data_IF_295957985082
#
_entry.id   IF_295957985082
#
_cell.length_a   1.000
_cell.length_b   1.000
_cell.length_c   1.000
_cell.angle_alpha   90.00
_cell.angle_beta   90.00
_cell.angle_gamma   90.00
#
_symmetry.space_group_name_H-M   'P 1'
#
loop_
_entity.id
_entity.type
_entity.pdbx_description
1 polymer ?
#
# COMPACT_ATOMS: atom_id res chain seq x y z
N UNK A 1 -37.99 -38.28 -9.29
CA UNK A 1 -37.52 -39.23 -10.56
C UNK A 1 -35.87 -38.22 -11.07
N UNK A 2 -35.35 -38.83 -11.60
CA UNK A 2 -34.24 -39.82 -11.16
C UNK A 2 -32.71 -39.28 -10.32
N UNK A 3 -32.34 -39.68 -9.79
CA UNK A 3 -31.04 -39.80 -9.34
C UNK A 3 -29.90 -40.19 -10.21
N UNK A 4 -28.32 -39.76 -9.60
CA UNK A 4 -27.82 -40.18 -10.08
C UNK A 4 -26.42 -39.57 -9.29
N UNK A 5 -25.97 -40.40 -8.20
CA UNK A 5 -24.40 -40.39 -7.21
C UNK A 5 -23.54 -41.31 -8.29
N UNK A 6 -22.34 -40.63 -8.00
CA UNK A 6 -21.54 -40.95 -8.58
C UNK A 6 -19.92 -41.20 -7.65
N UNK A 7 -19.86 -41.69 -6.70
CA UNK A 7 -18.60 -41.82 -5.49
C UNK A 7 -17.50 -42.64 -6.31
N UNK A 8 -16.44 -42.46 -6.27
CA UNK A 8 -15.26 -42.72 -6.08
C UNK A 8 -13.96 -41.58 -5.91
N UNK A 9 -13.21 -42.19 -4.54
CA UNK A 9 -12.29 -42.93 -4.26
C UNK A 9 -11.05 -42.55 -4.34
N UNK A 10 -10.60 -41.98 -2.93
CA UNK A 10 -9.28 -41.92 -2.19
C UNK A 10 -8.00 -42.27 -2.98
N UNK A 11 -6.75 -41.76 -2.77
CA UNK A 11 -5.52 -42.27 -2.94
C UNK A 11 -5.01 -41.33 -2.16
N UNK A 12 -4.30 -41.89 -1.27
CA UNK A 12 -3.62 -41.30 0.30
C UNK A 12 -1.71 -41.12 -0.48
N UNK A 13 -1.40 -40.29 -0.95
CA UNK A 13 0.18 -40.01 -0.57
C UNK A 13 0.48 -39.07 0.67
N UNK A 14 1.36 -39.34 1.39
CA UNK A 14 2.33 -38.48 2.59
C UNK A 14 3.26 -37.86 1.55
N UNK A 15 3.36 -37.03 1.78
CA UNK A 15 4.89 -35.95 1.69
C UNK A 15 4.64 -34.60 2.40
N UNK A 16 5.54 -34.52 3.41
CA UNK A 16 6.70 -33.82 3.99
C UNK A 16 5.54 -32.19 4.37
N UNK A 17 5.81 -31.77 5.64
CA UNK A 17 5.26 -30.64 5.93
C UNK A 17 6.46 -29.88 5.88
N UNK A 18 6.19 -28.90 5.07
CA UNK A 18 7.33 -27.39 4.87
C UNK A 18 6.24 -26.44 5.60
N UNK A 19 6.86 -25.62 6.52
CA UNK A 19 6.13 -24.60 7.11
C UNK A 19 6.89 -24.07 6.41
N UNK A 20 6.43 -22.55 5.22
CA UNK A 20 6.99 -21.47 4.80
C UNK A 20 6.31 -20.47 5.69
N UNK A 21 7.52 -20.25 6.39
CA UNK A 21 7.62 -19.28 7.54
C UNK A 21 8.17 -17.88 6.55
N UNK A 22 6.94 -16.59 6.13
CA UNK A 22 7.35 -15.18 5.67
C UNK A 22 8.36 -14.94 6.45
N UNK A 23 10.03 -15.08 5.60
CA UNK A 23 10.50 -13.38 6.59
C UNK A 23 10.72 -12.03 6.03
N UNK A 24 10.45 -11.64 6.92
CA UNK A 24 11.06 -9.65 6.31
C UNK A 24 11.94 -10.04 5.66
N UNK A 25 11.76 -8.68 3.95
CA UNK A 25 13.00 -8.94 3.32
C UNK A 25 14.16 -7.77 4.21
N UNK A 26 14.89 -8.16 4.21
CA UNK A 26 16.18 -7.12 4.74
C UNK A 26 17.31 -7.86 4.11
N UNK A 27 17.99 -6.68 3.69
CA UNK A 27 19.41 -7.36 2.91
C UNK A 27 20.49 -6.93 4.36
N UNK A 28 20.06 -7.54 5.10
CA UNK A 28 21.85 -8.12 6.61
C UNK A 28 20.69 -6.64 7.19
N UNK A 29 19.65 -6.88 7.83
CA UNK A 29 20.00 -6.77 9.56
C UNK A 29 21.13 -7.54 10.42
N UNK A 30 21.89 -6.91 11.11
CA UNK A 30 22.81 -7.11 12.20
C UNK A 30 21.72 -6.22 13.45
N UNK A 31 21.94 -6.97 14.52
CA UNK A 31 20.97 -6.49 15.58
C UNK A 31 22.06 -5.60 16.51
N UNK A 32 21.59 -4.65 17.52
CA UNK A 32 22.29 -4.00 18.22
C UNK A 32 21.99 -4.56 19.43
N UNK A 33 23.53 -4.98 20.24
CA UNK A 33 23.41 -5.37 21.82
C UNK A 33 23.12 -4.08 23.08
N UNK A 34 22.52 -4.44 23.61
CA UNK A 34 22.16 -3.81 24.90
C UNK A 34 23.04 -3.10 25.71
N UNK A 35 22.99 -1.79 26.02
CA UNK A 35 23.95 -1.36 26.95
C UNK A 35 23.07 -0.11 27.76
N UNK A 36 23.05 -0.20 29.30
CA UNK A 36 22.82 0.13 30.47
C UNK A 36 22.39 1.77 30.28
N UNK A 37 21.29 1.87 31.16
CA UNK A 37 20.72 3.10 31.84
C UNK A 37 21.66 3.84 32.24
N UNK A 38 21.71 5.60 32.30
CA UNK A 38 21.96 6.36 32.51
C UNK A 38 20.89 7.71 33.02
N UNK A 39 20.53 7.60 34.30
CA UNK A 39 19.47 9.01 35.05
C UNK A 39 20.43 10.18 34.84
N UNK A 40 19.70 10.78 34.59
CA UNK A 40 20.41 12.78 34.99
C UNK A 40 19.07 13.71 34.45
N UNK A 41 18.80 14.27 36.06
CA UNK A 41 18.16 15.07 36.61
C UNK A 41 17.44 16.22 35.41
N UNK A 42 16.17 16.58 36.09
CA UNK A 42 15.37 18.10 35.22
C UNK A 42 16.14 19.41 35.54
N UNK A 43 16.02 20.19 34.76
CA UNK A 43 15.84 21.57 34.92
C UNK A 43 15.20 22.17 33.76
N UNK A 44 14.08 22.50 34.41
CA UNK A 44 12.93 23.68 33.73
C UNK A 44 13.01 24.36 32.75
N UNK A 45 12.69 24.57 31.58
CA UNK A 45 12.95 25.97 31.04
C UNK A 45 11.32 26.43 30.26
N UNK A 46 10.70 27.61 29.83
CA UNK A 46 9.46 27.89 30.09
C UNK A 46 8.76 27.48 29.01
N UNK A 47 7.40 27.25 29.34
CA UNK A 47 6.53 27.48 28.46
C UNK A 47 6.39 28.30 27.17
N UNK A 48 7.17 27.99 25.89
CA UNK A 48 6.47 29.09 24.60
C UNK A 48 4.96 28.81 24.34
N UNK A 49 4.19 29.86 24.25
CA UNK A 49 2.78 29.85 23.92
C UNK A 49 3.04 29.34 22.04
N UNK A 50 2.21 28.79 22.35
CA UNK A 50 1.85 27.94 20.89
C UNK A 50 0.97 29.12 20.29
N UNK A 51 1.79 29.49 19.22
CA UNK A 51 0.76 30.45 17.78
C UNK A 51 -0.38 29.50 17.60
N UNK A 52 -1.65 30.09 17.78
CA UNK A 52 -2.94 29.01 17.06
C UNK A 52 -2.18 28.97 15.79
N UNK A 53 -2.49 28.16 14.91
CA UNK A 53 -2.77 27.66 13.12
C UNK A 53 -3.40 28.24 12.91
N UNK A 54 -3.21 28.83 11.80
CA UNK A 54 -4.66 29.17 10.97
C UNK A 54 -5.52 27.94 10.31
N UNK A 55 -6.68 28.60 11.12
CA UNK A 55 -8.13 27.85 10.46
C UNK A 55 -8.02 28.16 9.28
N UNK A 56 -7.63 27.15 8.70
CA UNK A 56 -8.06 27.53 6.96
C UNK A 56 -9.91 26.86 7.48
N UNK A 57 -10.62 27.09 7.16
CA UNK A 57 -12.01 27.04 6.55
C UNK A 57 -12.08 26.01 5.77
N UNK A 58 -12.44 24.95 6.20
CA UNK A 58 -12.68 23.40 5.31
C UNK A 58 -13.32 23.94 4.08
N UNK A 59 -12.37 23.59 3.10
CA UNK A 59 -13.28 23.82 1.65
C UNK A 59 -14.69 23.49 1.81
N UNK A 60 -15.59 23.81 1.57
CA UNK A 60 -16.85 23.25 1.44
C UNK A 60 -16.86 22.44 0.10
N UNK A 61 -17.14 20.99 0.38
CA UNK A 61 -16.85 20.18 -0.63
C UNK A 61 -18.05 20.02 -1.59
N UNK A 62 -17.41 19.37 -3.02
CA UNK A 62 -18.94 19.51 -4.09
C UNK A 62 -19.33 18.24 -4.43
N UNK A 63 -20.21 18.39 -5.21
CA UNK A 63 -20.89 16.99 -5.55
C UNK A 63 -20.99 16.83 -7.19
N UNK A 64 -20.50 15.87 -7.32
CA UNK A 64 -20.60 15.47 -8.76
C UNK A 64 -21.40 14.09 -9.52
N UNK A 65 -21.78 14.68 -10.42
CA UNK A 65 -23.37 13.39 -10.93
C UNK A 65 -22.61 12.36 -11.83
N UNK A 66 -22.04 11.41 -11.38
CA UNK A 66 -21.74 10.02 -11.71
C UNK A 66 -22.34 9.40 -12.93
N UNK A 67 -23.67 9.76 -12.80
CA UNK A 67 -24.66 8.86 -13.24
C UNK A 67 -25.35 8.05 -12.25
N UNK A 68 -26.68 8.02 -11.93
CA UNK A 68 -27.52 7.20 -11.40
C UNK A 68 -26.96 7.63 -9.44
N UNK A 69 -26.90 8.57 -9.46
CA UNK A 69 -26.19 9.06 -8.18
C UNK A 69 -25.18 10.37 -7.84
N UNK A 70 -25.34 10.91 -7.04
CA UNK A 70 -23.97 12.13 -6.43
C UNK A 70 -22.95 11.45 -5.43
N UNK A 71 -21.53 11.71 -5.64
CA UNK A 71 -20.63 11.58 -5.06
C UNK A 71 -20.09 13.02 -4.71
N UNK A 72 -19.91 13.09 -3.39
CA UNK A 72 -19.61 13.86 -2.90
C UNK A 72 -18.03 13.96 -2.85
N UNK A 73 -17.55 15.19 -3.19
CA UNK A 73 -15.94 15.36 -3.12
C UNK A 73 -15.30 16.75 -2.72
N UNK A 74 -14.05 16.70 -2.37
CA UNK A 74 -13.45 17.94 -2.07
C UNK A 74 -11.76 17.48 -2.56
N UNK A 75 -11.08 18.74 -2.79
CA UNK A 75 -9.80 18.75 -3.38
C UNK A 75 -9.26 20.19 -2.92
N UNK A 76 -7.93 20.06 -2.83
CA UNK A 76 -6.83 20.77 -2.68
C UNK A 76 -5.74 20.64 -2.87
N UNK A 77 -4.81 21.51 -2.44
CA UNK A 77 -3.39 22.11 -3.01
C UNK A 77 -3.11 22.11 -4.68
N UNK A 78 -3.66 21.93 -5.44
CA UNK A 78 -3.90 22.34 -7.01
C UNK A 78 -2.89 22.79 -7.49
N UNK A 79 -2.24 24.49 -6.48
CA UNK A 79 -1.33 24.82 -6.60
C UNK A 79 -0.11 25.02 -6.31
N UNK A 80 -0.11 23.48 -5.51
CA UNK A 80 1.72 23.00 -5.24
C UNK A 80 2.26 23.06 -6.60
N UNK A 81 1.93 22.39 -7.54
CA UNK A 81 2.71 21.93 -8.50
C UNK A 81 3.41 20.36 -8.41
N UNK A 82 3.20 20.07 -7.27
CA UNK A 82 3.05 18.45 -6.27
C UNK A 82 2.48 17.17 -6.95
N UNK A 83 2.94 16.06 -6.56
CA UNK A 83 2.08 15.34 -7.29
C UNK A 83 0.52 14.78 -6.87
N UNK A 84 -0.09 14.59 -8.20
CA UNK A 84 -1.77 14.50 -7.99
C UNK A 84 -1.93 12.81 -7.18
N UNK A 85 -2.63 13.14 -6.13
CA UNK A 85 -3.06 12.15 -5.04
C UNK A 85 -4.35 11.55 -5.14
N UNK A 86 -5.00 10.35 -5.12
CA UNK A 86 -6.62 10.54 -4.57
C UNK A 86 -6.39 9.67 -3.20
N UNK A 87 -7.30 9.92 -2.61
CA UNK A 87 -7.22 8.99 -1.56
C UNK A 87 -9.27 8.12 -1.26
N UNK A 88 -8.58 6.67 -0.98
CA UNK A 88 -9.63 5.67 -1.10
C UNK A 88 -9.97 5.23 0.25
N UNK A 89 -11.30 6.18 0.79
CA UNK A 89 -11.66 5.30 2.08
C UNK A 89 -11.75 3.82 2.48
N UNK A 90 -11.98 3.32 3.30
CA UNK A 90 -12.22 1.45 3.55
C UNK A 90 -13.93 1.46 3.27
N UNK A 91 -13.94 0.24 3.57
CA UNK A 91 -15.62 -0.69 3.41
C UNK A 91 -16.16 -0.07 4.69
N UNK A 92 -15.84 0.87 5.75
CA UNK A 92 -16.68 0.78 7.40
C UNK A 92 -16.77 2.27 7.90
N UNK A 93 -15.79 3.03 6.91
CA UNK A 93 -15.87 4.41 7.20
C UNK A 93 -15.64 5.34 6.07
N UNK A 94 -16.24 6.65 5.59
CA UNK A 94 -16.13 7.13 4.37
C UNK A 94 -14.77 8.17 4.70
N UNK A 95 -14.38 9.05 3.83
CA UNK A 95 -13.21 9.61 3.76
C UNK A 95 -13.01 10.38 5.12
N UNK A 96 -13.81 10.82 5.87
CA UNK A 96 -13.27 11.31 7.50
C UNK A 96 -12.00 10.89 8.07
N UNK A 97 -11.57 9.67 7.75
CA UNK A 97 -10.88 8.86 8.07
C UNK A 97 -9.61 9.19 7.69
N UNK A 98 -9.57 9.90 6.53
CA UNK A 98 -7.97 10.94 6.05
C UNK A 98 -7.68 12.08 6.64
N UNK A 99 -8.47 12.64 7.77
CA UNK A 99 -8.88 14.13 8.13
C UNK A 99 -7.29 14.20 8.56
N UNK A 100 -6.71 13.32 9.67
CA UNK A 100 -5.41 13.63 10.00
C UNK A 100 -4.22 13.76 9.48
N UNK A 101 -4.52 13.51 7.94
CA UNK A 101 -3.27 13.59 6.77
C UNK A 101 -3.90 14.52 5.54
N UNK A 102 -5.25 15.38 5.91
CA UNK A 102 -5.40 16.18 4.44
C UNK A 102 -4.88 17.20 4.48
N UNK A 103 -4.33 18.28 5.45
CA UNK A 103 -3.96 19.11 5.76
C UNK A 103 -2.21 19.12 5.32
N UNK A 104 -1.89 18.23 6.17
CA UNK A 104 -0.40 17.92 5.68
C UNK A 104 -0.08 17.17 4.22
N UNK A 105 -0.77 16.56 3.60
CA UNK A 105 -0.73 16.37 2.40
C UNK A 105 -0.83 17.65 1.16
N UNK A 106 -1.91 18.35 1.56
CA UNK A 106 -2.58 19.29 1.03
C UNK A 106 -1.48 20.25 0.70
N UNK A 107 -0.38 20.26 1.88
CA UNK A 107 1.16 21.55 1.59
C UNK A 107 1.44 21.18 0.53
N UNK A 108 1.90 20.20 -0.13
CA UNK A 108 2.76 19.92 -0.85
C UNK A 108 1.92 18.66 -2.07
N UNK A 109 1.21 18.36 -2.52
CA UNK A 109 0.55 17.74 -3.10
C UNK A 109 -0.81 18.28 -3.79
N UNK A 110 -1.53 17.83 -4.83
CA UNK A 110 -2.78 17.99 -5.23
C UNK A 110 -3.56 17.27 -4.81
N UNK A 111 -4.44 16.94 -3.82
CA UNK A 111 -4.97 16.27 -3.23
C UNK A 111 -6.67 15.87 -3.41
N UNK A 112 -7.11 14.54 -3.60
CA UNK A 112 -8.64 14.68 -4.28
C UNK A 112 -9.27 13.22 -2.99
N UNK A 113 -10.03 13.45 -2.02
CA UNK A 113 -10.88 12.17 -1.94
C UNK A 113 -11.84 12.60 -2.13
N UNK A 114 -12.88 11.56 -1.66
CA UNK A 114 -14.50 11.51 -2.06
C UNK A 114 -15.23 10.31 -1.47
N UNK A 115 -16.38 10.50 -0.95
CA UNK A 115 -17.10 9.66 0.00
C UNK A 115 -17.55 8.29 -1.36
N UNK A 116 -17.31 7.33 -1.26
CA UNK A 116 -17.85 6.67 -2.51
C UNK A 116 -19.38 6.42 -2.03
N UNK A 117 -19.80 6.01 -3.40
CA UNK A 117 -21.55 5.51 -3.15
C UNK A 117 -22.19 4.52 -1.67
N UNK A 118 -23.05 5.27 -1.30
CA UNK A 118 -23.66 5.37 -0.22
C UNK A 118 -22.35 5.42 1.15
N UNK A 119 -21.85 6.14 1.16
CA UNK A 119 -20.68 6.50 2.35
C UNK A 119 -20.78 7.79 2.61
N UNK A 120 -20.97 8.24 3.34
CA UNK A 120 -20.62 9.79 3.90
C UNK A 120 -21.94 10.61 3.65
N UNK A 121 -21.50 11.44 2.22
CA UNK A 121 -22.04 12.57 2.19
C UNK A 121 -22.63 11.91 0.83
N UNK A 122 -22.44 10.92 -0.08
CA UNK A 122 -22.64 10.33 -1.04
C UNK A 122 -23.85 9.50 -1.31
N UNK A 123 -24.50 9.71 -2.39
CA UNK A 123 -25.97 8.83 -2.76
C UNK A 123 -25.46 7.68 -2.60
N UNK A 124 -26.48 6.84 -2.13
CA UNK A 124 -27.01 5.41 -2.34
C UNK A 124 -27.13 5.13 -3.48
N UNK A 125 -26.49 3.81 -4.48
CA UNK A 125 -26.56 3.17 -5.65
C UNK A 125 -28.27 3.36 -5.50
N UNK A 126 -28.96 3.11 -6.58
CA UNK A 126 -29.75 2.25 -6.78
C UNK A 126 -30.12 1.29 -8.05
N UNK A 127 -29.02 0.92 -8.65
CA UNK A 127 -28.75 0.08 -9.97
C UNK A 127 -27.40 -0.09 -9.47
N UNK A 128 -27.20 -0.97 -10.42
CA UNK A 128 -25.27 -1.57 -10.32
C UNK A 128 -25.01 -0.49 -11.01
N UNK A 129 -23.81 -0.62 -10.33
CA UNK A 129 -22.74 0.44 -11.28
C UNK A 129 -21.14 -0.13 -10.88
N UNK A 130 -20.45 0.51 -11.77
CA UNK A 130 -19.31 0.36 -11.45
C UNK A 130 -18.33 0.92 -10.94
N UNK A 131 -17.47 0.99 -9.63
CA UNK A 131 -16.54 2.03 -8.93
C UNK A 131 -15.17 2.44 -9.33
N UNK A 132 -14.73 1.71 -10.39
CA UNK A 132 -13.59 1.99 -10.84
C UNK A 132 -14.66 3.28 -12.17
N UNK A 133 -15.31 2.88 -12.76
CA UNK A 133 -15.39 4.60 -13.55
C UNK A 133 -15.91 5.58 -12.66
N UNK A 134 -16.48 5.44 -11.52
CA UNK A 134 -16.93 6.47 -10.85
C UNK A 134 -15.34 7.24 -9.81
N UNK A 135 -14.80 6.16 -9.84
CA UNK A 135 -13.19 6.73 -10.07
C UNK A 135 -12.53 7.61 -11.38
N UNK A 136 -12.63 7.00 -12.13
CA UNK A 136 -12.22 8.01 -13.27
C UNK A 136 -12.78 9.15 -13.72
N UNK A 137 -14.49 9.34 -13.25
CA UNK A 137 -15.00 10.47 -13.46
C UNK A 137 -14.55 11.65 -12.05
N UNK A 138 -14.42 11.10 -11.06
CA UNK A 138 -14.05 12.05 -10.06
C UNK A 138 -12.44 12.36 -10.56
N UNK A 139 -11.74 12.04 -10.81
CA UNK A 139 -10.30 12.38 -11.47
C UNK A 139 -10.30 13.19 -12.92
N UNK A 140 -11.33 13.14 -13.72
CA UNK A 140 -11.69 13.78 -14.33
C UNK A 140 -11.67 15.08 -14.20
N UNK A 141 -13.04 15.21 -13.04
CA UNK A 141 -13.64 16.72 -12.30
C UNK A 141 -12.43 17.37 -12.10
N UNK A 142 -11.82 16.76 -11.75
CA UNK A 142 -10.43 17.39 -10.99
C UNK A 142 -8.92 17.78 -11.59
N UNK A 143 -9.45 17.84 -13.43
CA UNK A 143 -8.22 17.22 -14.08
C UNK A 143 -7.10 16.59 -13.67
N UNK A 144 -7.28 15.62 -12.99
CA UNK A 144 -6.17 14.76 -12.85
C UNK A 144 -5.82 13.92 -14.00
N UNK A 145 -5.20 13.98 -14.87
CA UNK A 145 -4.97 12.63 -15.66
C UNK A 145 -4.57 11.83 -15.49
N UNK A 146 -3.60 11.61 -14.48
CA UNK A 146 -2.81 11.11 -13.43
C UNK A 146 -2.15 10.76 -12.61
N UNK A 147 -2.18 10.00 -11.49
CA UNK A 147 -1.86 10.25 -10.22
C UNK A 147 -1.34 9.02 -9.33
N UNK A 148 -0.67 9.16 -7.79
CA UNK A 148 -0.85 8.29 -7.15
C UNK A 148 -1.81 7.89 -6.17
N UNK A 149 -2.72 6.22 -6.11
CA UNK A 149 -3.82 6.24 -5.92
C UNK A 149 -3.24 5.75 -4.39
N UNK A 150 -4.02 6.19 -3.36
CA UNK A 150 -3.60 5.51 -1.94
C UNK A 150 -5.29 5.24 -1.61
N UNK A 151 -5.45 3.90 -1.08
CA UNK A 151 -6.92 3.25 -1.13
C UNK A 151 -6.57 2.66 0.34
N UNK A 152 -7.37 2.47 1.16
CA UNK A 152 -7.33 2.00 2.39
C UNK A 152 -8.62 0.51 2.41
N UNK A 153 -7.73 -0.84 2.84
CA UNK A 153 -8.93 -1.83 2.84
C UNK A 153 -10.10 -2.45 1.38
N UNK A 154 -10.90 -2.01 1.21
CA UNK A 154 -11.75 -1.85 -0.16
C UNK A 154 -11.73 -1.17 -1.26
N UNK A 155 -10.86 0.08 -0.22
CA UNK A 155 -10.91 1.61 -1.64
C UNK A 155 -8.88 1.14 -2.03
N UNK A 156 -8.41 -0.05 -1.15
CA UNK A 156 -7.03 -0.57 -1.63
C UNK A 156 -7.74 -1.79 -2.80
N UNK A 157 -8.50 -2.47 -2.39
CA UNK A 157 -9.23 -3.24 -3.85
C UNK A 157 -9.65 -2.03 -4.87
N UNK A 158 -10.27 -1.14 -4.80
CA UNK A 158 -10.26 -0.42 -5.98
C UNK A 158 -9.69 0.43 -6.66
N UNK A 159 -8.39 0.97 -6.05
CA UNK A 159 -6.91 1.26 -6.37
C UNK A 159 -6.52 0.04 -7.22
N UNK A 160 -6.32 -1.05 -6.97
CA UNK A 160 -5.86 -2.01 -7.53
C UNK A 160 -7.07 -3.06 -9.03
N UNK A 161 -8.12 -2.27 -8.71
CA UNK A 161 -8.95 -2.66 -9.91
C UNK A 161 -9.07 -1.57 -11.12
N UNK A 162 -8.44 -0.21 -10.49
CA UNK A 162 -8.72 0.95 -11.43
C UNK A 162 -7.34 0.68 -11.96
N UNK A 163 -6.20 0.68 -11.35
CA UNK A 163 -4.44 0.10 -12.00
C UNK A 163 -4.86 -0.79 -13.04
N UNK A 164 -5.42 -1.73 -12.96
CA UNK A 164 -5.69 -2.87 -13.78
C UNK A 164 -6.16 -2.43 -15.10
N UNK A 165 -7.21 -1.98 -15.04
CA UNK A 165 -8.42 -1.14 -15.63
C UNK A 165 -7.76 -0.08 -16.70
N UNK A 166 -7.38 1.25 -15.94
CA UNK A 166 -6.75 2.42 -16.38
C UNK A 166 -5.08 2.52 -16.09
N UNK A 167 -4.24 1.66 -16.61
CA UNK A 167 -2.90 1.71 -16.13
C UNK A 167 -2.03 3.18 -16.43
N UNK A 168 -2.29 3.86 -17.73
CA UNK A 168 -1.95 5.03 -17.72
C UNK A 168 -2.36 6.41 -16.86
N UNK A 169 -3.33 5.82 -15.86
CA UNK A 169 -4.12 7.12 -15.14
C UNK A 169 -3.42 6.75 -14.05
N UNK A 170 -2.24 5.83 -13.58
CA UNK A 170 -1.52 5.60 -12.12
C UNK A 170 -0.17 5.80 -12.09
N UNK A 171 0.41 6.36 -11.57
CA UNK A 171 2.22 6.30 -11.40
C UNK A 171 2.40 5.97 -9.87
N UNK A 172 1.50 5.72 -8.95
CA UNK A 172 2.15 4.28 -7.92
C UNK A 172 0.25 4.15 -7.04
N UNK A 173 0.96 3.69 -6.19
CA UNK A 173 0.24 2.55 -5.65
C UNK A 173 0.38 2.75 -4.01
N UNK A 174 -0.03 3.39 -3.18
CA UNK A 174 0.10 3.26 -1.54
C UNK A 174 -1.35 2.59 -0.65
N UNK A 175 -1.22 1.31 -0.43
CA UNK A 175 -2.44 0.14 0.11
C UNK A 175 -2.09 0.27 1.05
N UNK A 176 -2.86 0.86 1.90
CA UNK A 176 -3.34 0.15 3.56
C UNK A 176 -4.12 -0.79 3.92
N UNK A 177 -3.93 -1.72 4.24
CA UNK A 177 -4.91 -2.87 4.91
C UNK A 177 -5.49 -3.42 3.69
N UNK A 178 -4.91 -3.45 1.82
CA UNK A 178 -5.80 -3.56 0.83
C UNK A 178 -6.66 -4.80 0.65
N UNK A 179 -7.62 -5.22 0.18
CA UNK A 179 -8.19 -6.64 -0.30
C UNK A 179 -7.67 -6.72 -1.44
N UNK A 180 -7.60 -7.89 -2.02
CA UNK A 180 -7.50 -8.21 -3.56
C UNK A 180 -8.77 -8.67 -4.01
N UNK A 181 -9.33 -8.11 -5.10
CA UNK A 181 -10.78 -8.86 -5.54
C UNK A 181 -10.33 -10.10 -6.73
N UNK A 182 -11.24 -11.40 -6.00
CA UNK A 182 -10.84 -12.65 -6.17
C UNK A 182 -10.39 -13.61 -5.52
N UNK A 183 -9.68 -12.66 -4.29
CA UNK A 183 -8.90 -13.47 -3.15
C UNK A 183 -10.06 -14.14 -2.13
N UNK A 184 -10.22 -14.72 -1.70
CA UNK A 184 -11.15 -15.72 -0.70
C UNK A 184 -10.73 -14.90 0.66
N UNK A 185 -11.69 -14.44 1.37
CA UNK A 185 -11.79 -14.20 3.20
C UNK A 185 -11.36 -15.71 3.74
N UNK A 186 -11.06 -15.76 4.42
CA UNK A 186 -10.80 -16.97 5.95
C UNK A 186 -12.79 -16.78 6.21
N UNK A 187 -12.77 -17.61 6.88
CA UNK A 187 -14.82 -18.04 7.62
C UNK A 187 -14.60 -17.37 8.57
N UNK A 188 -12.98 -16.99 9.38
CA UNK A 188 -13.13 -16.07 10.79
C UNK A 188 -13.16 -14.60 10.49
N UNK A 189 -12.81 -14.11 9.42
CA UNK A 189 -12.73 -13.05 8.47
C UNK A 189 -14.18 -12.53 8.69
N UNK A 190 -14.74 -13.64 7.57
CA UNK A 190 -16.59 -12.89 7.80
C UNK A 190 -17.54 -13.20 8.75
N UNK A 191 -17.30 -14.25 9.56
CA UNK A 191 -17.95 -14.28 10.88
C UNK A 191 -17.28 -13.17 11.54
N UNK A 192 -16.34 -12.98 11.53
CA UNK A 192 -16.24 -11.08 12.67
C UNK A 192 -16.84 -9.94 12.36
N UNK A 193 -17.04 -9.85 10.87
CA UNK A 193 -17.48 -8.93 10.16
C UNK A 193 -19.29 -8.76 10.36
N UNK A 194 -19.39 -10.51 10.39
CA UNK A 194 -21.18 -10.48 10.17
C UNK A 194 -21.69 -10.34 11.72
N UNK A 195 -20.50 -10.92 12.68
CA UNK A 195 -20.95 -10.64 14.23
C UNK A 195 -20.79 -9.05 14.98
N UNK A 196 -19.92 -7.95 13.86
CA UNK A 196 -19.98 -6.65 14.49
C UNK A 196 -20.95 -6.06 13.40
N UNK A 197 -21.69 -6.09 12.89
CA UNK A 197 -22.65 -6.19 11.74
C UNK A 197 -24.06 -6.78 12.35
N UNK A 198 -24.06 -7.45 13.21
CA UNK A 198 -25.36 -7.57 13.48
C UNK A 198 -26.26 -6.91 14.09
N UNK A 199 -25.78 -6.03 15.16
CA UNK A 199 -26.52 -5.17 15.88
C UNK A 199 -28.01 -4.51 14.83
N UNK A 200 -26.98 -4.27 13.68
CA UNK A 200 -27.79 -3.18 12.29
C UNK A 200 -28.89 -4.14 11.77
N UNK A 201 -29.18 -5.58 12.01
CA UNK A 201 -30.39 -6.12 11.76
C UNK A 201 -31.72 -5.56 13.03
N UNK A 202 -31.56 -4.98 13.79
CA UNK A 202 -32.85 -4.58 14.74
C UNK A 202 -32.51 -2.99 14.48
N UNK A 203 -31.39 -2.74 13.60
CA UNK A 203 -31.40 -0.76 13.87
C UNK A 203 -30.34 -0.37 15.12
N UNK A 204 -29.83 -1.31 15.37
CA UNK A 204 -29.20 -0.94 16.43
C UNK A 204 -27.75 -0.23 15.99
N UNK A 205 -27.60 0.94 15.37
CA UNK A 205 -26.44 1.78 14.65
C UNK A 205 -25.23 1.51 16.58
N UNK A 206 -25.69 2.10 17.41
CA UNK A 206 -24.62 2.52 18.06
C UNK A 206 -24.20 1.42 18.59
N UNK A 207 -25.32 -0.33 18.97
CA UNK A 207 -24.19 -1.88 18.97
C UNK A 207 -23.28 -1.64 18.05
N UNK A 208 -23.72 -1.69 16.49
CA UNK A 208 -22.52 -1.93 15.59
C UNK A 208 -21.83 -0.95 15.72
N UNK A 209 -21.65 -0.10 15.62
CA UNK A 209 -20.45 1.47 16.18
C UNK A 209 -19.38 0.84 17.19
N UNK A 210 -20.59 0.14 17.95
CA UNK A 210 -19.71 -0.27 19.38
C UNK A 210 -18.75 -1.16 18.77
N UNK A 211 -18.89 -2.38 18.51
CA UNK A 211 -18.35 -3.43 17.84
C UNK A 211 -17.46 -3.40 17.19
N UNK A 212 -17.74 -2.06 16.09
CA UNK A 212 -16.50 -2.03 15.14
C UNK A 212 -15.30 -0.93 15.60
N UNK A 213 -15.55 -0.26 16.13
CA UNK A 213 -14.89 0.81 16.85
C UNK A 213 -13.69 0.14 17.79
N UNK A 214 -14.71 -1.43 18.84
CA UNK A 214 -13.68 -1.85 19.74
C UNK A 214 -12.96 -3.27 19.65
N UNK A 215 -13.01 -3.24 18.00
CA UNK A 215 -12.35 -4.18 17.02
C UNK A 215 -11.19 -4.24 17.25
N UNK A 216 -10.33 -5.07 17.90
CA UNK A 216 -9.09 -5.10 18.09
C UNK A 216 -8.29 -5.09 16.58
N UNK A 217 -8.52 -5.74 16.00
CA UNK A 217 -8.11 -5.64 14.08
C UNK A 217 -8.31 -3.88 13.68
N UNK A 218 -9.41 -3.20 14.31
CA UNK A 218 -9.73 -2.32 13.28
C UNK A 218 -8.79 -1.24 13.79
N UNK A 219 -8.52 -0.98 15.24
CA UNK A 219 -7.61 0.01 15.98
C UNK A 219 -7.42 -1.02 16.65
N UNK A 220 -5.95 -1.18 16.89
CA UNK A 220 -4.84 -2.04 18.15
C UNK A 220 -4.61 -1.21 18.87
N UNK A 221 -4.19 -2.23 19.68
CA UNK A 221 -3.85 -1.91 21.06
C UNK A 221 -5.11 -1.05 21.71
N UNK A 222 -4.72 -0.43 23.01
CA UNK A 222 -5.28 0.66 23.81
C UNK A 222 -5.58 1.93 23.40
N UNK A 223 -5.41 2.45 21.94
CA UNK A 223 -5.72 3.51 21.48
C UNK A 223 -7.40 3.79 21.62
N UNK A 224 -8.09 4.91 22.41
CA UNK A 224 -9.24 4.70 23.18
C UNK A 224 -9.73 5.99 22.08
N UNK A 225 -8.66 6.99 21.65
CA UNK A 225 -8.73 8.27 20.82
C UNK A 225 -9.27 7.67 19.31
N UNK A 226 -8.70 7.22 18.84
CA UNK A 226 -8.60 6.38 17.80
C UNK A 226 -9.99 5.46 17.75
N UNK A 227 -10.25 4.48 18.68
CA UNK A 227 -11.81 3.96 18.77
C UNK A 227 -12.84 5.01 19.16
N UNK A 228 -12.74 5.95 19.74
CA UNK A 228 -13.70 7.35 19.84
C UNK A 228 -14.00 7.68 18.29
N UNK A 229 -13.02 7.78 17.69
CA UNK A 229 -13.43 9.16 16.53
C UNK A 229 -13.86 8.07 15.63
N UNK A 230 -14.02 6.78 15.29
CA UNK A 230 -14.57 5.08 14.69
C UNK A 230 -15.99 5.27 15.08
N UNK A 231 -16.19 5.52 16.41
CA UNK A 231 -17.23 5.07 16.68
C UNK A 231 -18.35 6.57 16.43
N UNK A 232 -17.42 7.40 16.73
CA UNK A 232 -18.71 8.52 16.77
C UNK A 232 -18.93 9.60 14.97
N UNK A 233 -17.44 9.07 13.88
CA UNK A 233 -18.09 8.78 12.70
C UNK A 233 -18.98 7.53 12.37
N UNK A 234 -19.41 6.98 12.48
CA UNK A 234 -20.51 5.55 12.10
C UNK A 234 -22.09 6.32 12.79
N UNK A 235 -21.86 6.52 14.05
CA UNK A 235 -23.16 7.15 14.95
C UNK A 235 -23.74 8.25 13.82
N UNK A 236 -22.73 9.40 13.80
CA UNK A 236 -22.80 10.52 12.73
C UNK A 236 -23.21 10.32 11.43
N UNK A 237 -22.97 8.56 10.73
CA UNK A 237 -23.40 8.16 9.54
C UNK A 237 -23.45 6.83 9.54
N UNK A 238 -24.75 6.80 10.08
CA UNK A 238 -25.34 5.18 9.84
C UNK A 238 -25.41 4.49 8.42
N UNK A 239 -26.07 4.92 7.26
CA UNK A 239 -25.09 4.69 5.89
C UNK A 239 -24.60 3.90 5.82
N UNK A 240 -23.12 4.10 6.32
CA UNK A 240 -21.81 3.91 6.22
C UNK A 240 -22.13 1.72 6.55
N UNK A 241 -22.66 1.82 7.75
CA UNK A 241 -23.15 0.26 8.27
C UNK A 241 -23.58 -0.38 7.68
N UNK A 242 -24.63 0.23 6.63
CA UNK A 242 -25.52 -0.27 5.84
C UNK A 242 -24.73 -0.76 3.98
N UNK A 243 -24.21 -0.12 3.67
CA UNK A 243 -23.45 -0.19 2.32
C UNK A 243 -22.91 -2.02 2.53
N UNK A 244 -23.48 -2.38 1.15
CA UNK A 244 -23.14 -3.98 0.51
C UNK A 244 -22.60 -3.65 -0.49
N UNK A 245 -21.76 -5.07 -1.12
CA UNK A 245 -21.31 -4.76 -2.00
C UNK A 245 -22.05 -5.35 -3.86
N UNK A 246 -23.09 -5.46 -3.29
CA UNK A 246 -24.61 -5.82 -4.06
C UNK A 246 -24.46 -5.22 -5.61
N UNK A 247 -24.05 -3.58 -5.14
CA UNK A 247 -24.74 -3.17 -6.69
C UNK A 247 -23.01 -2.63 -7.33
N UNK A 248 -22.41 -3.36 -6.91
CA UNK A 248 -20.86 -2.90 -7.35
C UNK A 248 -20.21 -3.72 -8.33
N UNK A 249 -20.07 -3.42 -9.87
CA UNK A 249 -19.50 -4.42 -10.82
C UNK A 249 -18.13 -4.24 -10.33
N UNK A 250 -17.66 -6.06 -10.44
CA UNK A 250 -16.43 -6.23 -10.05
C UNK A 250 -15.67 -6.83 -11.14
N UNK A 251 -13.92 -6.99 -11.37
CA UNK A 251 -13.05 -6.58 -12.76
C UNK A 251 -13.57 -8.66 -13.24
N UNK A 252 -13.74 -8.81 -13.99
CA UNK A 252 -13.58 -10.20 -14.75
C UNK A 252 -12.64 -9.91 -15.80
N UNK A 253 -11.57 -10.80 -15.74
CA UNK A 253 -11.07 -12.06 -14.69
C UNK A 253 -11.07 -11.20 -13.37
N UNK A 254 -10.71 -11.41 -12.21
CA UNK A 254 -10.97 -10.98 -11.13
C UNK A 254 -9.17 -10.40 -10.85
N UNK A 255 -9.11 -9.16 -10.17
CA UNK A 255 -8.01 -8.29 -10.21
C UNK A 255 -6.58 -9.65 -9.42
N UNK A 256 -7.22 -10.16 -8.45
CA UNK A 256 -5.73 -11.45 -7.54
C UNK A 256 -5.51 -12.06 -9.17
N UNK A 257 -5.83 -12.41 -10.23
CA UNK A 257 -5.36 -13.08 -11.45
C UNK A 257 -4.98 -12.06 -12.69
N UNK A 258 -4.72 -10.84 -12.54
CA UNK A 258 -3.73 -9.85 -13.24
C UNK A 258 -2.92 -9.09 -12.56
N UNK A 259 -2.50 -9.20 -11.05
CA UNK A 259 -1.44 -8.17 -10.71
C UNK A 259 -0.78 -8.14 -11.16
N UNK A 260 0.14 -9.15 -11.97
CA UNK A 260 1.25 -8.93 -12.86
C UNK A 260 1.48 -8.03 -13.65
N UNK A 261 0.20 -7.65 -14.26
CA UNK A 261 -0.24 -6.47 -15.24
C UNK A 261 0.14 -5.13 -14.73
N UNK A 262 0.21 -5.12 -12.99
CA UNK A 262 0.16 -3.94 -12.56
C UNK A 262 1.99 -3.41 -12.74
N UNK A 263 2.78 -1.97 -13.35
CA UNK A 263 3.73 -1.91 -13.52
C UNK A 263 4.07 -0.43 -13.00
N UNK A 264 3.27 -0.58 -12.00
CA UNK A 264 3.99 0.92 -10.96
C UNK A 264 4.42 0.46 -9.96
N UNK A 265 5.03 1.39 -9.37
CA UNK A 265 5.24 1.07 -7.51
C UNK A 265 4.16 1.05 -6.73
N UNK A 266 4.44 0.04 -6.16
CA UNK A 266 3.28 -0.69 -4.82
C UNK A 266 3.65 -0.60 -3.98
N UNK A 267 3.41 0.10 -3.03
CA UNK A 267 3.40 -0.46 -1.19
C UNK A 267 2.65 -0.80 -0.79
N UNK A 268 2.20 -1.86 -0.51
CA UNK A 268 1.16 -2.79 0.60
C UNK A 268 1.95 -2.64 1.68
N UNK A 269 0.61 -2.45 2.81
CA UNK A 269 1.14 -1.95 4.19
C UNK A 269 -0.35 -2.13 5.24
N UNK A 270 0.43 -2.94 5.70
CA UNK A 270 -0.59 -4.19 7.10
C UNK A 270 -0.25 -2.92 8.48
N UNK A 271 -1.11 -3.12 9.36
CA UNK A 271 -0.90 -2.95 10.68
C UNK A 271 -0.19 -3.74 11.65
N UNK A 272 0.26 -4.08 11.93
CA UNK A 272 1.17 -5.19 13.11
C UNK A 272 -0.42 -6.25 13.74
N UNK A 273 -1.04 -5.36 14.13
CA UNK A 273 -2.31 -5.96 14.69
C UNK A 273 -3.71 -6.26 13.82
N UNK A 274 -3.29 -5.88 12.36
CA UNK A 274 -4.53 -6.12 11.29
C UNK A 274 -4.69 -7.84 11.31
N UNK A 275 -5.73 -8.25 10.62
CA UNK A 275 -6.08 -9.74 10.79
C UNK A 275 -5.32 -10.01 9.66
N UNK A 276 -4.86 -11.93 9.90
CA UNK A 276 -4.39 -12.82 9.13
C UNK A 276 -4.69 -12.74 7.01
N UNK A 277 -5.69 -12.52 7.03
CA UNK A 277 -6.36 -12.11 5.30
C UNK A 277 -5.56 -11.12 5.28
N UNK A 278 -5.25 -9.82 5.50
CA UNK A 278 -4.49 -8.49 5.14
C UNK A 278 -3.32 -8.57 4.92
N UNK A 279 -2.68 -9.67 6.03
CA UNK A 279 -1.16 -9.82 5.41
C UNK A 279 -0.97 -10.79 4.34
N UNK A 280 -2.06 -11.77 4.18
CA UNK A 280 -2.07 -13.05 2.61
C UNK A 280 -1.90 -11.79 1.44
N UNK A 281 -3.18 -11.12 1.78
CA UNK A 281 -3.17 -10.36 0.34
C UNK A 281 -2.51 -9.23 0.15
N UNK A 282 -1.19 -8.67 1.19
CA UNK A 282 0.15 -7.51 1.24
C UNK A 282 0.79 -8.42 0.53
N UNK A 283 1.13 -10.15 1.23
CA UNK A 283 2.04 -10.58 0.68
C UNK A 283 1.96 -10.92 -0.74
N UNK A 284 0.79 -11.52 -1.14
CA UNK A 284 -0.05 -11.57 -2.74
C UNK A 284 0.57 -10.66 -3.52
N UNK A 285 0.41 -9.34 -3.18
CA UNK A 285 0.74 -8.12 -3.73
C UNK A 285 2.11 -8.17 -4.30
N UNK A 286 3.33 -7.98 -2.72
CA UNK A 286 4.13 -8.68 -3.15
C UNK A 286 4.91 -9.34 -4.19
N UNK A 287 4.27 -10.44 -3.94
CA UNK A 287 5.08 -11.50 -4.70
C UNK A 287 4.36 -11.72 -6.42
N UNK A 288 3.25 -10.71 -6.63
CA UNK A 288 2.51 -11.04 -8.04
C UNK A 288 3.23 -9.36 -8.44
N UNK A 289 3.04 -8.19 -8.26
CA UNK A 289 3.36 -7.37 -8.86
C UNK A 289 4.78 -6.43 -8.77
N UNK A 290 5.22 -6.48 -10.18
CA UNK A 290 6.83 -6.58 -10.03
C UNK A 290 7.49 -5.70 -9.70
N UNK A 291 6.82 -4.27 -9.02
CA UNK A 291 7.31 -3.33 -8.35
C UNK A 291 6.71 -3.05 -7.03
N UNK A 292 6.25 -4.39 -6.33
CA UNK A 292 5.44 -4.45 -5.57
C UNK A 292 6.41 -4.50 -4.23
N UNK A 293 5.87 -3.97 -2.79
CA UNK A 293 6.58 -4.30 -1.67
C UNK A 293 5.28 -4.32 -0.40
N UNK A 294 5.90 -4.73 0.86
CA UNK A 294 5.00 -4.97 1.76
C UNK A 294 6.05 -4.33 3.05
N UNK A 295 5.25 -3.99 4.28
CA UNK A 295 5.34 -3.18 5.06
C UNK A 295 4.53 -3.76 6.21
N UNK A 296 5.11 -3.89 7.86
CA UNK A 296 4.24 -3.75 8.46
C UNK A 296 4.04 -2.43 9.46
N UNK A 297 3.53 -1.79 9.88
CA UNK A 297 3.49 -0.58 10.57
C UNK A 297 2.96 -0.82 11.99
N UNK A 298 3.89 -0.73 12.81
CA UNK A 298 3.92 -1.22 14.26
C UNK A 298 2.63 -0.40 15.13
N UNK A 299 2.34 -0.95 15.95
CA UNK A 299 1.55 -0.53 16.91
C UNK A 299 0.10 0.11 16.06
N UNK A 300 -0.05 -0.13 15.19
CA UNK A 300 -1.01 -0.02 14.26
C UNK A 300 -2.16 -1.64 13.86
N UNK A 301 -3.59 -0.86 14.08
CA UNK A 301 -4.72 -1.70 13.42
C UNK A 301 -4.78 -1.93 12.00
N UNK A 302 -5.98 -2.07 11.14
CA UNK A 302 -6.29 -1.90 10.00
C UNK A 302 -6.49 -0.45 9.76
N UNK A 303 -7.14 0.24 10.38
CA UNK A 303 -7.22 1.74 10.13
C UNK A 303 -5.96 2.67 10.46
N UNK A 304 -4.99 2.22 10.01
CA UNK A 304 -3.21 3.33 10.12
C UNK A 304 -3.42 4.56 10.02
N UNK A 305 -4.11 4.62 8.80
CA UNK A 305 -4.16 6.65 8.32
C UNK A 305 -5.15 6.81 10.01
N UNK A 306 -5.62 6.55 10.90
CA UNK A 306 -6.27 7.11 11.87
C UNK A 306 -5.00 6.82 13.16
N UNK A 307 -4.82 5.79 13.27
CA UNK A 307 -3.91 5.65 14.46
C UNK A 307 -2.77 6.24 14.31
N UNK A 308 -1.89 6.14 13.01
CA UNK A 308 -0.45 6.71 12.96
C UNK A 308 -0.71 7.32 11.62
N UNK A 309 -1.37 8.84 11.74
CA UNK A 309 -1.57 9.69 10.88
C UNK A 309 0.15 10.13 10.35
N UNK A 310 0.85 10.77 11.47
CA UNK A 310 2.20 11.30 11.16
C UNK A 310 2.85 10.64 10.25
N UNK A 311 3.36 9.36 11.29
CA UNK A 311 4.26 8.03 10.79
C UNK A 311 3.68 7.96 9.27
N UNK A 312 2.56 7.38 8.95
CA UNK A 312 2.18 7.71 7.09
C UNK A 312 2.34 8.51 6.53
N UNK A 313 2.04 9.54 6.89
CA UNK A 313 2.18 10.63 5.76
C UNK A 313 3.63 10.86 5.46
N UNK A 314 4.79 10.71 6.41
CA UNK A 314 5.93 10.34 6.55
C UNK A 314 6.59 9.28 5.48
N UNK A 315 6.17 8.15 5.33
CA UNK A 315 5.93 6.75 4.87
C UNK A 315 5.50 7.41 3.18
N UNK A 316 3.98 8.09 3.43
CA UNK A 316 3.97 8.40 1.84
C UNK A 316 4.91 9.32 1.31
N UNK A 317 5.94 10.40 1.66
CA UNK A 317 6.54 11.26 0.95
C UNK A 317 7.35 10.42 0.75
N UNK A 318 7.83 9.65 1.03
CA UNK A 318 8.59 8.59 1.02
C UNK A 318 8.64 7.73 -0.34
N UNK A 319 7.56 7.51 -0.57
CA UNK A 319 6.76 6.54 -1.52
C UNK A 319 6.68 7.15 -2.49
N UNK A 320 6.60 8.84 -2.28
CA UNK A 320 6.49 9.74 -3.42
C UNK A 320 7.55 10.00 -3.93
N UNK A 321 8.57 10.34 -3.34
CA UNK A 321 10.14 10.28 -3.87
C UNK A 321 10.62 9.18 -4.50
N UNK A 322 10.28 7.98 -4.25
CA UNK A 322 10.52 6.83 -5.25
C UNK A 322 9.70 6.64 -6.43
N UNK A 323 8.27 6.84 -6.89
CA UNK A 323 7.75 7.29 -7.64
C UNK A 323 8.46 8.46 -8.09
N UNK A 324 9.02 9.52 -7.95
CA UNK A 324 9.19 10.70 -8.90
C UNK A 324 10.70 10.76 -9.25
N UNK A 325 11.29 9.05 -8.86
CA UNK A 325 12.64 9.62 -9.28
C UNK A 325 13.15 9.24 -10.29
N UNK A 326 13.55 10.38 -11.05
CA UNK A 326 14.49 10.26 -12.67
C UNK A 326 15.04 9.44 -12.58
N UNK A 327 14.71 8.59 -14.04
CA UNK A 327 15.68 7.48 -14.71
C UNK A 327 16.01 8.10 -15.67
N UNK A 328 17.41 7.96 -16.62
CA UNK A 328 18.10 8.07 -17.24
C UNK A 328 18.06 6.39 -18.21
N UNK A 329 17.64 7.08 -19.79
CA UNK A 329 17.52 6.12 -20.56
C UNK A 329 19.06 5.33 -20.87
N UNK A 330 19.23 4.71 -21.65
CA UNK A 330 20.53 3.23 -21.73
C UNK A 330 19.37 2.09 -22.63
N UNK A 331 20.86 2.11 -23.28
CA UNK A 331 20.96 0.78 -24.73
C UNK A 331 20.86 -0.18 -23.81
N UNK A 332 20.32 -1.37 -24.31
CA UNK A 332 20.63 -3.02 -23.64
C UNK A 332 22.39 -2.64 -23.56
N UNK A 333 23.05 -2.63 -24.63
CA UNK A 333 24.30 -3.07 -24.92
C UNK A 333 24.97 -2.24 -23.68
N UNK A 334 24.77 -1.21 -23.21
CA UNK A 334 25.47 0.00 -22.05
C UNK A 334 24.88 -1.34 -20.80
N UNK A 335 24.00 -1.72 -20.41
CA UNK A 335 22.90 -2.39 -19.49
C UNK A 335 23.71 -3.60 -19.22
N UNK A 336 24.32 -4.21 -20.58
CA UNK A 336 25.09 -5.58 -20.68
C UNK A 336 25.66 -6.04 -19.88
N UNK A 337 26.62 -4.50 -19.75
CA UNK A 337 27.65 -4.55 -19.19
C UNK A 337 28.39 -5.02 -17.61
N UNK A 338 26.54 -4.64 -17.18
CA UNK A 338 26.64 -4.73 -15.96
C UNK A 338 26.18 -6.10 -15.20
N UNK A 339 25.61 -7.04 -16.11
CA UNK A 339 25.30 -8.30 -16.01
C UNK A 339 26.57 -9.16 -15.80
N UNK A 340 26.30 -10.10 -14.45
CA UNK A 340 27.26 -10.73 -14.41
C UNK A 340 26.45 -11.24 -12.33
N UNK A 341 27.55 -12.31 -11.49
CA UNK A 341 27.50 -12.62 -10.59
C UNK A 341 28.39 -11.67 -9.64
N UNK A 342 27.39 -11.66 -8.13
CA UNK A 342 28.22 -10.45 -7.42
C UNK A 342 27.85 -11.55 -5.88
N UNK A 343 28.67 -10.94 -5.29
CA UNK A 343 28.99 -11.81 -3.81
C UNK A 343 28.16 -10.72 -3.07
N UNK A 344 26.88 -11.06 -2.43
CA UNK A 344 26.16 -10.45 -1.77
C UNK A 344 25.90 -11.29 -0.43
N UNK A 345 26.76 -10.61 0.15
CA UNK A 345 27.07 -11.41 1.59
C UNK A 345 27.58 -12.62 1.60
N UNK A 346 26.80 -14.24 1.91
CA UNK A 346 26.93 -14.98 2.13
C UNK A 346 26.69 -15.50 1.19
N UNK A 347 25.64 -15.31 -0.02
CA UNK A 347 24.60 -15.95 -1.12
C UNK A 347 25.71 -15.10 -2.29
N UNK A 348 25.62 -15.43 -3.78
CA UNK A 348 25.50 -14.94 -4.95
C UNK A 348 24.09 -14.68 -5.70
N UNK A 349 24.27 -13.05 -5.78
CA UNK A 349 23.29 -12.35 -6.33
C UNK A 349 23.65 -12.60 -8.20
N UNK A 350 22.72 -12.99 -9.02
CA UNK A 350 22.80 -12.47 -10.28
C UNK A 350 22.00 -11.31 -10.68
N UNK A 351 22.80 -10.27 -11.80
CA UNK A 351 22.42 -8.99 -12.35
C UNK A 351 22.14 -9.33 -13.54
N UNK A 352 21.00 -9.83 -14.18
CA UNK A 352 20.48 -10.20 -15.61
C UNK A 352 19.66 -8.86 -16.47
N UNK A 353 19.94 -8.80 -17.87
CA UNK A 353 19.17 -7.82 -18.44
C UNK A 353 17.91 -8.94 -19.04
N UNK A 354 16.26 -7.92 -18.78
CA UNK A 354 15.17 -8.59 -18.90
C UNK A 354 14.15 -7.83 -19.44
N UNK A 355 13.64 -7.63 -20.05
CA UNK A 355 12.50 -6.62 -20.68
C UNK A 355 13.26 -5.45 -20.73
N UNK A 356 14.81 -5.08 -21.11
CA UNK A 356 15.51 -4.34 -21.53
C UNK A 356 15.65 -3.50 -19.79
N UNK A 357 15.72 -3.92 -19.23
CA UNK A 357 16.47 -3.70 -17.61
C UNK A 357 16.97 -4.50 -17.11
N UNK A 358 17.94 -4.22 -16.00
CA UNK A 358 18.44 -4.72 -15.50
C UNK A 358 17.60 -5.58 -14.26
N UNK A 359 17.98 -6.85 -13.86
CA UNK A 359 17.32 -7.71 -12.99
C UNK A 359 18.21 -7.94 -11.99
N UNK A 360 17.93 -7.97 -10.56
CA UNK A 360 18.97 -8.37 -9.65
C UNK A 360 17.72 -9.78 -8.77
N UNK A 361 18.29 -11.09 -9.05
CA UNK A 361 18.06 -12.01 -8.26
C UNK A 361 19.11 -12.50 -7.20
N UNK A 362 18.56 -12.34 -6.41
CA UNK A 362 19.06 -13.42 -4.56
C UNK A 362 18.58 -14.42 -4.34
N UNK A 363 19.32 -15.71 -4.48
CA UNK A 363 18.19 -16.61 -3.92
C UNK A 363 17.80 -16.49 -2.53
N UNK A 364 16.18 -16.53 -2.40
CA UNK A 364 15.14 -16.37 -1.24
C UNK A 364 15.30 -15.28 -0.86
N UNK A 365 15.00 -14.31 -2.01
CA UNK A 365 14.96 -12.95 -2.01
C UNK A 365 14.05 -12.53 -2.91
N UNK A 366 12.69 -11.68 -3.06
CA UNK A 366 12.14 -11.41 -4.27
C UNK A 366 13.63 -10.29 -5.40
N UNK A 367 13.22 -10.38 -6.54
CA UNK A 367 14.21 -9.95 -7.28
C UNK A 367 13.52 -8.77 -7.61
N UNK A 368 15.21 -7.91 -8.10
CA UNK A 368 14.86 -6.19 -7.71
C UNK A 368 15.20 -5.94 -9.08
N UNK A 369 14.71 -5.23 -9.72
CA UNK A 369 14.55 -3.78 -11.30
C UNK A 369 14.94 -2.92 -11.05
N UNK A 370 16.15 -2.48 -11.52
CA UNK A 370 17.22 -1.55 -11.40
C UNK A 370 17.24 -0.66 -12.90
N UNK A 371 16.66 0.81 -11.77
CA UNK A 371 16.41 1.68 -12.42
C UNK A 371 17.95 2.69 -12.93
N UNK A 372 18.47 2.94 -14.39
CA UNK A 372 19.38 3.57 -13.99
C UNK A 372 19.37 5.37 -13.75
N UNK A 373 19.96 6.04 -13.08
CA UNK A 373 20.30 7.16 -12.45
C UNK A 373 21.34 7.85 -12.79
N UNK A 374 22.62 7.56 -12.98
CA UNK A 374 23.64 8.48 -13.87
C UNK A 374 24.39 7.04 -14.72
N UNK A 375 25.43 6.81 -15.65
CA UNK A 375 26.21 6.04 -15.92
C UNK A 375 26.79 4.64 -15.76
N UNK A 376 27.19 4.91 -14.13
CA UNK A 376 27.05 3.47 -13.25
C UNK A 376 26.54 3.05 -12.06
N UNK A 377 25.51 4.26 -11.91
CA UNK A 377 24.23 4.30 -10.50
C UNK A 377 23.13 4.12 -11.04
N UNK A 378 22.66 3.24 -10.20
CA UNK A 378 21.09 2.68 -10.33
C UNK A 378 20.40 2.47 -9.03
N UNK A 379 18.89 2.79 -9.34
CA UNK A 379 17.82 2.75 -7.96
C UNK A 379 16.80 1.80 -8.05
N UNK A 380 16.18 1.61 -6.70
CA UNK A 380 15.37 0.51 -6.44
C UNK A 380 13.96 1.91 -6.58
N UNK A 381 12.80 1.42 -7.08
CA UNK A 381 11.25 1.87 -7.23
C UNK A 381 10.57 0.70 -5.66
N UNK A 382 11.29 -0.13 -5.17
CA UNK A 382 10.57 -0.59 -3.85
C UNK A 382 11.00 -0.07 -2.88
N UNK A 383 12.29 0.41 -2.36
CA UNK A 383 12.88 0.78 -2.01
C UNK A 383 14.03 1.90 -2.13
N UNK A 384 14.10 2.55 -0.67
CA UNK A 384 15.19 3.67 -1.32
C UNK A 384 17.08 2.97 -0.85
N UNK A 385 17.33 2.46 -1.80
CA UNK A 385 18.23 1.49 -1.80
C UNK A 385 18.65 2.02 -3.44
N UNK A 386 20.50 2.23 -3.67
CA UNK A 386 21.18 2.70 -4.26
C UNK A 386 22.00 1.99 -4.89
N UNK A 387 22.38 1.17 -5.89
CA UNK A 387 23.64 0.80 -6.14
C UNK A 387 24.77 1.27 -6.91
N UNK A 388 25.83 1.33 -7.19
CA UNK A 388 26.99 1.86 -7.90
C UNK A 388 27.77 0.85 -8.61
N UNK A 389 27.81 0.71 -9.97
CA UNK A 389 28.80 -0.27 -10.06
C UNK A 389 30.65 0.42 -10.69
N UNK A 390 31.26 0.05 -10.00
CA UNK A 390 32.23 -0.05 -9.94
C UNK A 390 33.40 -0.57 -11.30
N UNK A 391 33.74 0.50 -12.18
CA UNK A 391 34.28 0.08 -13.52
C UNK A 391 35.90 0.34 -13.57
N UNK A 392 36.51 -0.61 -13.26
CA UNK A 392 38.05 -0.33 -13.69
C UNK A 392 38.55 -1.02 -15.47
N UNK A 393 38.84 0.33 -16.02
CA UNK A 393 38.93 0.45 -17.63
C UNK A 393 37.86 0.03 -17.88
N UNK A 394 37.87 -1.11 -18.68
CA UNK A 394 36.02 -1.59 -19.10
C UNK A 394 35.40 -2.74 -19.03
N UNK A 395 35.71 -2.75 -17.75
CA UNK A 395 35.27 -4.43 -16.39
C UNK A 395 34.62 -3.73 -15.62
N UNK A 396 33.40 -4.35 -15.16
CA UNK A 396 32.82 -3.84 -13.65
C UNK A 396 33.16 -4.54 -13.09
N UNK A 397 33.46 -4.40 -11.78
CA UNK A 397 34.51 -5.20 -10.76
C UNK A 397 33.90 -5.63 -9.38
N UNK A 398 33.33 -4.56 -9.17
CA UNK A 398 32.40 -4.71 -8.11
C UNK A 398 30.75 -4.24 -8.16
N UNK A 399 29.94 -4.23 -7.33
CA UNK A 399 28.60 -3.29 -7.18
C UNK A 399 28.51 -3.03 -5.37
N UNK A 400 28.45 -2.04 -5.64
CA UNK A 400 28.57 -1.05 -3.90
C UNK A 400 26.50 -0.91 -3.58
N UNK A 401 25.90 -1.51 -2.74
CA UNK A 401 24.92 -1.16 -2.25
C UNK A 401 24.93 -0.04 -1.09
N UNK A 402 23.95 1.13 -1.32
CA UNK A 402 23.98 1.76 -0.32
C UNK A 402 22.35 1.85 0.19
N UNK A 403 21.90 0.78 1.43
CA UNK A 403 20.59 0.23 1.90
C UNK A 403 20.23 1.56 2.64
N UNK A 404 18.62 1.92 2.78
CA UNK A 404 17.77 2.57 2.92
C UNK A 404 17.96 3.18 4.62
N UNK A 405 19.00 2.34 5.45
CA UNK A 405 19.03 2.06 6.57
C UNK A 405 20.55 2.89 7.12
N UNK A 406 21.16 3.04 5.99
CA UNK A 406 22.69 3.91 5.67
C UNK A 406 23.63 2.59 5.47
N UNK A 407 23.51 1.53 5.57
CA UNK A 407 24.64 0.27 5.35
C UNK A 407 24.76 0.76 4.01
N UNK A 408 26.28 -0.19 4.06
CA UNK A 408 27.06 -0.23 2.45
C UNK A 408 27.27 -1.22 2.30
N UNK A 409 26.87 -2.19 1.60
CA UNK A 409 27.67 -3.62 1.25
C UNK A 409 28.46 -3.23 -0.06
N UNK A 410 29.75 -3.97 -0.20
CA UNK A 410 30.47 -4.29 -0.92
C UNK A 410 30.28 -5.58 -1.60
N UNK A 411 29.72 -5.90 -3.23
CA UNK A 411 29.27 -6.56 -3.75
C UNK A 411 30.52 -7.25 -4.96
N UNK A 412 31.47 -7.86 -4.34
CA UNK A 412 32.55 -8.28 -6.11
C UNK A 412 32.02 -9.13 -6.80
N UNK A 413 32.50 -8.76 -8.21
CA UNK A 413 31.89 -9.77 -9.05
C UNK A 413 32.82 -10.69 -9.19
N UNK A 414 32.12 -11.71 -9.10
CA UNK A 414 32.62 -13.26 -9.30
C UNK A 414 32.67 -13.98 -10.11
N UNK A 415 31.98 -13.30 -11.71
CA UNK A 415 32.34 -14.45 -12.99
C UNK A 415 32.98 -13.48 -13.75
N UNK A 416 34.33 -12.80 -13.35
CA UNK A 416 35.49 -12.40 -13.69
C UNK A 416 36.59 -13.40 -13.43
N UNK A 417 36.77 -13.89 -14.79
CA UNK A 417 38.05 -15.07 -15.17
C UNK A 417 39.25 -13.94 -14.83
N UNK A 418 39.52 -14.62 -13.61
CA UNK A 418 41.13 -13.67 -13.39
C UNK A 418 41.97 -13.59 -15.06
N UNK A 419 42.85 -12.62 -15.37
CA UNK A 419 43.51 -12.60 -16.55
C UNK A 419 44.68 -13.61 -16.53
N UNK A 420 44.52 -14.49 -17.33
CA UNK A 420 45.94 -15.68 -17.33
C UNK A 420 47.02 -15.09 -17.51
#
# INVERSE_FOLDING_TARGET
MIRWVICVSWLWLLCGAGVVGGRPSALVKAAPTAGAAQKSSANGAPAATAAAAPTTAAAAGNFLDVGGGKIWYEECGAETGGANVVLLHDGLVHSVTWDAMWAPLCAKYHVVRYDRRGYGRSESAATVFNPVEDLNKVMQQVNMRRGIIVGCSSGGGLALDFAVAYPEMVTGLFLIGPVVHGMASSDYFDARGAKNSAPMDRGDVKGAAKNWSEDRFIIGGNDTASRKKIYDALVANPQDLKVGGDFEIRPSPPTSHRLSEIRVPTLALAGEYDIADVFAYCGAIEAAVPLGSFQVVKDAGHLIQVQRPAELVKDFNQFVSLVERKEISRTDSQLQDFAGEYRVGPRNGTVSLKDHRLVMEIPGDPYYILFPSSETKFFLRTENTELEFVVNGQQVTEMIVHNSDGTVNHCPRVDTVAPQ
#
